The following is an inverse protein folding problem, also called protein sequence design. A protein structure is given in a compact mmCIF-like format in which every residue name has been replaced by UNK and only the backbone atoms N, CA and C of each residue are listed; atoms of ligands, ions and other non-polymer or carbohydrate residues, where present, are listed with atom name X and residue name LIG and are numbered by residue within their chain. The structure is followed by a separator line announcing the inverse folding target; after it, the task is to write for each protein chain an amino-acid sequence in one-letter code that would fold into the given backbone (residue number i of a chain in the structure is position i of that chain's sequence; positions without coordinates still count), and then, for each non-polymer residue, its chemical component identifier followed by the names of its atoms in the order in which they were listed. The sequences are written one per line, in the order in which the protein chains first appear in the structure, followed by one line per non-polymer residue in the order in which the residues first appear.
data_IF_800631935592
#
_entry.id   IF_800631935592
#
_cell.length_a   1.000
_cell.length_b   1.000
_cell.length_c   1.000
_cell.angle_alpha   90.00
_cell.angle_beta   90.00
_cell.angle_gamma   90.00
#
_symmetry.space_group_name_H-M   'P 1'
#
loop_
_entity.id
_entity.type
_entity.pdbx_description
1 polymer ?
#
# COMPACT_ATOMS: atom_id res chain seq x y z
N UNK A 1 -11.86 4.26 3.20
CA UNK A 1 -12.83 3.47 4.02
C UNK A 1 -12.42 2.01 3.84
N UNK A 2 -12.41 1.47 2.29
CA UNK A 2 -11.89 0.27 1.83
C UNK A 2 -10.83 -0.48 3.05
N UNK A 3 -9.73 0.33 3.30
CA UNK A 3 -8.23 -0.12 3.21
C UNK A 3 -8.42 -0.30 5.34
N UNK A 4 -9.54 0.50 5.59
CA UNK A 4 -9.73 0.37 7.37
C UNK A 4 -10.53 -1.06 8.02
N UNK A 5 -11.40 -1.08 6.91
CA UNK A 5 -12.70 -2.06 7.08
C UNK A 5 -12.35 -3.15 6.39
N UNK A 6 -10.78 -3.38 5.68
CA UNK A 6 -10.43 -4.62 5.39
C UNK A 6 -10.06 -5.54 6.18
N UNK A 7 -10.37 -6.69 6.35
CA UNK A 7 -9.80 -7.96 6.94
C UNK A 7 -8.69 -9.04 5.99
N UNK A 8 -8.94 -7.90 4.36
CA UNK A 8 -8.32 -9.25 3.34
C UNK A 8 -6.96 -8.31 3.23
N UNK A 9 -5.89 -9.10 3.22
CA UNK A 9 -4.33 -8.53 3.12
C UNK A 9 -4.45 -7.60 1.14
N UNK A 10 -5.15 -8.76 0.11
CA UNK A 10 -5.44 -8.18 -1.11
C UNK A 10 -6.43 -6.88 -0.99
N UNK A 11 -7.55 -6.41 -0.32
CA UNK A 11 -8.73 -5.63 -0.20
C UNK A 11 -7.86 -4.44 0.26
N UNK A 12 -7.18 -4.71 1.43
CA UNK A 12 -6.09 -3.34 2.36
C UNK A 12 -5.61 -2.97 1.14
N UNK A 13 -4.76 -3.71 -0.14
CA UNK A 13 -3.77 -3.42 -0.68
C UNK A 13 -4.76 -2.54 -1.86
N UNK A 14 -5.54 -3.18 -2.28
CA UNK A 14 -6.34 -2.14 -3.72
C UNK A 14 -7.19 -1.11 -3.02
N UNK A 15 -7.38 -0.78 -1.64
CA UNK A 15 -7.80 0.56 -0.85
C UNK A 15 -6.60 1.39 -0.91
N UNK A 16 -5.34 0.89 -0.68
CA UNK A 16 -4.46 1.56 -0.66
C UNK A 16 -4.09 2.76 -2.26
N UNK A 17 -4.14 1.75 -3.17
CA UNK A 17 -4.19 2.18 -4.35
C UNK A 17 -5.04 3.00 -4.78
N UNK A 18 -6.36 3.07 -4.52
CA UNK A 18 -7.11 3.51 -4.98
C UNK A 18 -7.08 5.37 -4.63
N UNK A 19 -6.38 5.30 -2.98
CA UNK A 19 -6.36 6.03 -2.14
C UNK A 19 -5.24 7.17 -3.29
N UNK A 20 -3.71 6.62 -3.29
CA UNK A 20 -2.70 7.19 -4.33
C UNK A 20 -3.51 7.46 -5.27
N UNK A 21 -4.08 6.78 -6.01
CA UNK A 21 -4.64 7.21 -7.43
C UNK A 21 -5.44 8.84 -7.40
N UNK A 22 -6.30 8.59 -6.09
CA UNK A 22 -6.58 9.95 -5.85
C UNK A 22 -6.61 10.87 -5.47
N UNK A 23 -5.28 11.23 -4.43
CA UNK A 23 -4.02 11.67 -4.11
C UNK A 23 -3.64 12.88 -5.16
N UNK A 24 -2.96 11.79 -6.39
CA UNK A 24 -1.93 12.62 -6.96
C UNK A 24 -2.64 13.30 -7.77
N UNK A 25 -3.86 13.29 -8.56
CA UNK A 25 -4.15 14.98 -9.05
C UNK A 25 -4.80 16.02 -8.37
N UNK A 26 -4.97 15.88 -6.78
CA UNK A 26 -4.74 16.85 -6.10
C UNK A 26 -3.83 17.48 -5.56
N UNK A 27 -2.87 16.66 -5.57
CA UNK A 27 -1.46 17.41 -5.26
C UNK A 27 -1.13 18.11 -6.79
N UNK A 28 -1.29 17.95 -7.70
CA UNK A 28 -0.91 18.43 -9.40
C UNK A 28 -2.02 19.45 -9.44
N UNK A 29 -2.69 19.67 -8.95
CA UNK A 29 -3.40 20.85 -9.19
C UNK A 29 -3.17 21.99 -9.27
N UNK A 30 -2.41 22.25 -8.86
CA UNK A 30 -1.60 23.69 -9.27
C UNK A 30 -0.50 23.26 -9.96
N UNK A 31 -0.37 23.80 -11.14
CA UNK A 31 0.48 23.97 -12.39
C UNK A 31 1.68 24.11 -11.81
N UNK A 32 2.27 24.19 -10.95
CA UNK A 32 3.72 24.91 -10.74
C UNK A 32 4.64 23.72 -10.92
N UNK A 33 5.82 23.62 -11.29
CA UNK A 33 6.95 22.51 -11.06
C UNK A 33 7.06 21.95 -10.26
N UNK A 34 7.02 22.69 -9.05
CA UNK A 34 6.94 22.06 -7.55
C UNK A 34 6.05 21.10 -7.12
N UNK A 35 4.37 21.08 -7.43
CA UNK A 35 3.74 20.27 -7.47
C UNK A 35 3.81 19.22 -7.95
N UNK A 36 4.52 19.40 -9.31
CA UNK A 36 4.47 17.59 -9.52
C UNK A 36 5.92 17.34 -9.16
N UNK A 37 6.81 17.80 -9.28
CA UNK A 37 8.12 16.98 -8.71
C UNK A 37 7.35 16.62 -7.05
N UNK A 38 6.45 17.62 -5.84
CA UNK A 38 6.20 16.74 -4.73
C UNK A 38 5.04 15.28 -5.55
N UNK A 39 4.47 15.35 -6.19
CA UNK A 39 3.20 14.53 -6.74
C UNK A 39 4.19 12.99 -7.15
N UNK A 40 5.62 13.23 -7.81
CA UNK A 40 6.10 12.28 -8.17
C UNK A 40 6.75 11.56 -7.15
N UNK A 41 7.23 12.71 -6.02
CA UNK A 41 7.87 12.21 -4.15
C UNK A 41 6.93 11.37 -4.06
N UNK A 42 5.86 11.80 -3.97
CA UNK A 42 4.65 11.24 -2.88
C UNK A 42 4.60 9.53 -3.68
N UNK A 43 4.28 9.69 -5.21
CA UNK A 43 3.87 8.34 -5.48
C UNK A 43 5.31 7.15 -5.64
N UNK A 44 6.52 7.66 -5.42
CA UNK A 44 7.60 7.05 -5.54
C UNK A 44 7.52 6.22 -4.04
N UNK A 45 7.25 6.55 -2.96
CA UNK A 45 7.44 6.36 -1.83
C UNK A 45 6.08 5.80 -1.45
N UNK A 46 5.16 5.89 -2.00
CA UNK A 46 3.61 5.41 -1.72
C UNK A 46 4.10 3.76 -2.82
N UNK A 47 4.38 3.53 -3.90
CA UNK A 47 4.81 2.55 -4.29
C UNK A 47 5.72 1.79 -3.97
N UNK A 48 6.58 2.30 -3.00
CA UNK A 48 7.64 1.39 -2.61
C UNK A 48 7.12 1.06 -1.61
N UNK A 49 6.46 1.54 -0.61
CA UNK A 49 5.84 1.29 0.50
C UNK A 49 4.65 -0.04 0.23
N UNK A 50 3.48 -0.11 -0.44
CA UNK A 50 2.65 -0.31 -1.43
C UNK A 50 3.22 -1.99 -1.85
N UNK A 51 4.52 -2.29 -2.60
CA UNK A 51 5.35 -3.18 -2.86
C UNK A 51 5.66 -3.74 -1.70
N UNK A 52 6.13 -3.46 -0.69
CA UNK A 52 6.08 -4.01 0.25
C UNK A 52 5.49 -5.10 1.45
N UNK A 53 4.18 -3.94 1.52
CA UNK A 53 2.91 -4.39 2.38
C UNK A 53 2.95 -5.76 1.57
N UNK A 54 2.97 -5.81 0.00
CA UNK A 54 2.27 -6.69 -1.00
C UNK A 54 3.13 -7.81 -0.83
N UNK A 55 4.81 -7.81 -0.49
CA UNK A 55 5.37 -8.36 -0.40
C UNK A 55 5.47 -9.55 0.59
N UNK A 56 5.50 -8.81 1.95
CA UNK A 56 5.22 -9.13 3.20
C UNK A 56 3.64 -10.28 3.36
N UNK A 57 2.64 -9.67 2.72
CA UNK A 57 1.38 -10.51 2.46
C UNK A 57 1.50 -11.97 1.99
N UNK A 58 2.36 -11.22 0.72
CA UNK A 58 3.12 -12.86 -0.08
C UNK A 58 4.09 -13.98 0.42
N UNK A 59 4.82 -13.30 1.29
CA UNK A 59 5.02 -14.86 2.06
C UNK A 59 4.09 -15.18 3.09
N UNK A 60 3.66 -14.10 4.04
CA UNK A 60 2.48 -14.41 5.09
C UNK A 60 1.73 -15.79 4.14
N UNK A 61 1.30 -15.51 3.70
CA UNK A 61 0.26 -16.21 2.63
C UNK A 61 0.99 -17.70 1.99
N UNK A 62 2.25 -17.72 1.53
CA UNK A 62 3.03 -18.39 1.00
C UNK A 62 3.19 -19.82 2.58
N UNK A 63 3.08 -19.25 3.47
CA UNK A 63 3.69 -20.00 4.69
C UNK A 63 2.40 -20.91 5.53
N UNK A 64 1.06 -19.85 5.82
CA UNK A 64 0.00 -20.02 6.12
C UNK A 64 -0.98 -20.05 5.65
N UNK A 65 -0.91 -19.99 4.28
CA UNK A 65 -2.00 -20.43 3.38
C UNK A 65 -3.39 -19.56 3.03
N UNK A 66 -3.50 -18.60 4.21
CA UNK A 66 -4.25 -17.39 4.52
C UNK A 66 -3.67 -16.30 4.19
N UNK A 67 -4.80 -15.09 3.44
CA UNK A 67 -4.78 -13.79 3.54
C UNK A 67 -5.38 -12.97 4.03
N UNK A 68 -5.66 -13.59 5.52
CA UNK A 68 -6.37 -12.87 6.84
C UNK A 68 -5.17 -11.87 7.49
N UNK A 69 -5.48 -10.56 7.41
CA UNK A 69 -4.85 -9.46 8.36
C UNK A 69 -4.38 -9.89 9.72
N UNK A 70 -5.52 -10.49 10.31
CA UNK A 70 -5.23 -10.48 11.63
C UNK A 70 -4.38 -11.95 12.01
N UNK A 71 -3.61 -12.30 10.81
CA UNK A 71 -3.09 -13.75 10.96
C UNK A 71 -1.54 -13.59 10.26
N UNK A 72 -0.57 -12.41 10.73
CA UNK A 72 0.69 -12.29 10.22
C UNK A 72 1.84 -13.38 11.33
N UNK A 73 1.53 -14.28 10.96
CA UNK A 73 2.59 -15.32 12.00
C UNK A 73 4.04 -15.18 11.86
N UNK A 74 4.00 -14.94 10.37
CA UNK A 74 6.00 -15.64 9.83
C UNK A 74 6.67 -14.39 10.46
N UNK A 75 7.79 -14.40 10.80
CA UNK A 75 8.98 -13.49 11.61
C UNK A 75 9.11 -12.06 10.31
N UNK A 76 9.31 -13.13 9.42
CA UNK A 76 10.13 -12.72 8.10
C UNK A 76 8.78 -11.23 7.36
N UNK A 77 7.66 -11.81 7.35
CA UNK A 77 6.91 -10.94 7.31
C UNK A 77 6.38 -9.52 8.07
N UNK A 78 6.22 -9.79 9.43
CA UNK A 78 6.39 -9.38 10.37
C UNK A 78 7.47 -7.99 10.33
N UNK A 79 8.44 -8.56 9.50
CA UNK A 79 9.52 -7.50 9.71
C UNK A 79 9.87 -6.65 8.78
N UNK A 80 9.15 -7.39 7.16
CA UNK A 80 9.30 -6.66 6.14
C UNK A 80 7.70 -5.34 6.28
N UNK A 81 6.58 -5.84 7.25
CA UNK A 81 5.90 -4.73 7.36
C UNK A 81 5.84 -3.45 8.30
#
# INVERSE_FOLDING_TARGET
TITVSSNHWVMAWTGLEINTLAIIPLISKSHHLWAIEAAIKYFLVQLAASTLLLFSSMINAWHTGQWDITQLNHPMSSLLL
#
